data_IF_323931981296
#
_entry.id   IF_323931981296
#
_cell.length_a   1.000
_cell.length_b   1.000
_cell.length_c   1.000
_cell.angle_alpha   90.00
_cell.angle_beta   90.00
_cell.angle_gamma   90.00
#
_symmetry.space_group_name_H-M   'P 1'
#
loop_
_entity.id
_entity.type
_entity.pdbx_description
1 polymer ?
#
# COMPACT_ATOMS: atom_id res chain seq x y z
N UNK A 1 18.42 -3.69 15.24
CA UNK A 1 16.59 -4.42 14.60
C UNK A 1 16.02 -3.71 14.89
N UNK A 2 15.21 -3.21 16.07
CA UNK A 2 14.41 -2.63 16.89
C UNK A 2 14.23 -1.21 16.02
N UNK A 3 15.78 -0.42 15.93
CA UNK A 3 15.26 0.60 15.17
C UNK A 3 14.79 0.55 13.40
N UNK A 4 15.29 -0.60 12.77
CA UNK A 4 14.63 -0.84 11.69
C UNK A 4 12.86 -0.93 11.53
N UNK A 5 12.51 -1.89 12.81
CA UNK A 5 10.93 -1.92 12.58
C UNK A 5 10.29 -0.73 13.21
N UNK A 6 10.49 -0.15 13.95
CA UNK A 6 10.09 1.22 14.53
C UNK A 6 9.84 2.24 13.16
N UNK A 7 10.88 2.32 12.22
CA UNK A 7 11.25 2.69 10.99
C UNK A 7 10.27 2.53 10.04
N UNK A 8 10.34 1.33 9.90
CA UNK A 8 9.12 0.19 8.77
C UNK A 8 7.53 0.52 9.23
N UNK A 9 7.09 0.37 10.84
CA UNK A 9 5.91 1.00 11.08
C UNK A 9 5.72 1.97 11.14
N UNK A 10 6.11 3.21 11.17
CA UNK A 10 5.91 4.83 11.08
C UNK A 10 6.08 4.81 9.44
N UNK A 11 6.34 4.25 8.29
CA UNK A 11 6.00 3.94 6.95
C UNK A 11 5.47 3.66 6.62
N UNK A 12 5.13 2.35 6.97
CA UNK A 12 4.06 1.51 6.52
C UNK A 12 2.51 2.27 6.81
N UNK A 13 3.11 2.78 7.92
CA UNK A 13 1.14 3.24 8.27
C UNK A 13 0.98 4.29 7.35
N UNK A 14 1.86 5.41 7.23
CA UNK A 14 1.19 6.10 6.22
C UNK A 14 1.52 5.77 4.59
N UNK A 15 1.96 4.48 4.22
CA UNK A 15 1.79 4.00 2.81
C UNK A 15 -0.19 3.38 2.84
N UNK A 16 -0.55 2.35 3.96
CA UNK A 16 -1.43 1.94 4.10
C UNK A 16 -2.49 2.84 4.10
N UNK A 17 -2.47 3.84 4.81
CA UNK A 17 -3.44 5.12 4.36
C UNK A 17 -3.24 5.80 2.79
N UNK A 18 -1.94 5.43 2.00
CA UNK A 18 -1.97 5.74 0.66
C UNK A 18 -2.46 5.12 -0.36
N UNK A 19 -2.52 3.79 0.06
CA UNK A 19 -3.55 2.46 -0.79
C UNK A 19 -4.60 2.70 -0.37
N UNK A 20 -5.31 3.35 0.70
CA UNK A 20 -6.43 3.17 0.06
C UNK A 20 -7.23 4.25 -0.45
N UNK A 21 -6.06 5.61 -0.31
CA UNK A 21 -6.04 6.76 -1.35
C UNK A 21 -6.55 6.61 -2.85
N UNK A 22 -5.22 5.83 -3.48
CA UNK A 22 -4.86 4.86 -4.69
C UNK A 22 -5.73 4.32 -5.24
N UNK A 23 -6.52 3.18 -4.44
CA UNK A 23 -7.48 2.15 -4.61
C UNK A 23 -8.87 3.30 -4.07
N UNK A 24 -9.41 3.97 -3.97
CA UNK A 24 -10.47 5.03 -4.07
C UNK A 24 -10.48 4.99 -5.40
N UNK A 25 -9.21 5.89 -5.82
CA UNK A 25 -9.14 6.90 -6.73
C UNK A 25 -9.16 5.95 -8.09
N UNK A 26 -8.68 4.59 -7.71
CA UNK A 26 -8.67 3.56 -8.94
C UNK A 26 -10.32 3.12 -9.09
N UNK A 27 -10.85 3.20 -8.15
CA UNK A 27 -12.47 2.67 -7.88
C UNK A 27 -12.72 3.70 -8.81
N UNK A 28 -12.84 5.05 -8.56
CA UNK A 28 -13.52 5.75 -9.19
C UNK A 28 -13.44 6.02 -10.92
N UNK A 29 -12.19 5.70 -10.90
CA UNK A 29 -11.86 5.53 -12.26
C UNK A 29 -12.29 4.77 -13.22
N UNK A 30 -12.64 3.55 -12.47
CA UNK A 30 -12.77 2.31 -13.40
C UNK A 30 -14.45 2.51 -13.06
N UNK A 31 -15.13 3.65 -12.69
CA UNK A 31 -16.58 3.28 -12.61
C UNK A 31 -16.68 2.00 -11.70
N UNK A 32 -16.43 1.87 -10.27
CA UNK A 32 -16.73 0.94 -9.37
C UNK A 32 -17.41 1.34 -8.71
N UNK A 33 -18.08 0.51 -7.52
CA UNK A 33 -19.32 1.12 -6.67
C UNK A 33 -18.57 1.14 -5.32
N UNK A 34 -19.17 2.09 -4.54
CA UNK A 34 -18.68 2.09 -3.02
C UNK A 34 -19.76 1.02 -2.00
N UNK A 35 -20.72 0.57 -3.01
CA UNK A 35 -21.54 -0.66 -2.22
C UNK A 35 -20.45 -1.40 -0.99
N UNK A 36 -19.44 -2.14 -1.79
CA UNK A 36 -18.51 -3.49 -0.47
C UNK A 36 -18.21 -2.34 0.74
N UNK A 37 -18.06 -0.74 0.36
CA UNK A 37 -17.39 -0.30 1.80
C UNK A 37 -18.59 0.44 2.86
N UNK A 38 -19.61 0.19 2.61
CA UNK A 38 -20.64 0.43 3.58
C UNK A 38 -20.15 -0.43 5.23
N UNK A 39 -20.02 0.61 6.42
CA UNK A 39 -19.70 0.19 7.49
C UNK A 39 -20.25 -0.78 8.04
N UNK A 40 -21.95 -1.59 7.81
CA UNK A 40 -22.42 -2.64 8.35
C UNK A 40 -21.99 -3.82 7.66
N UNK A 41 -21.41 -4.09 6.45
CA UNK A 41 -20.51 -5.17 5.61
C UNK A 41 -19.10 -5.57 6.32
N UNK A 42 -18.90 -4.20 7.01
CA UNK A 42 -17.02 -4.34 7.79
C UNK A 42 -18.25 -5.24 9.21
N UNK A 43 -18.90 -4.07 9.71
CA UNK A 43 -19.19 -5.21 11.12
C UNK A 43 -19.51 -6.12 11.38
N UNK A 44 -20.47 -7.36 10.38
CA UNK A 44 -20.40 -8.07 10.44
C UNK A 44 -18.81 -8.99 10.38
N UNK A 45 -17.90 -8.79 10.03
CA UNK A 45 -17.17 -9.25 9.83
C UNK A 45 -15.46 -8.40 10.56
N UNK A 46 -15.64 -8.44 12.20
CA UNK A 46 -15.06 -7.53 12.86
C UNK A 46 -13.87 -6.89 13.19
N UNK A 47 -12.65 -7.12 11.30
CA UNK A 47 -11.59 -7.21 11.81
C UNK A 47 -11.24 -5.34 11.87
N UNK A 48 -10.28 -4.94 12.94
CA UNK A 48 -10.35 -3.44 12.87
C UNK A 48 -9.66 -2.92 11.54
N UNK A 49 -8.24 -3.51 11.31
CA UNK A 49 -7.80 -2.98 10.15
C UNK A 49 -8.90 -2.88 8.90
N UNK A 50 -9.58 -3.50 8.71
CA UNK A 50 -11.02 -4.15 7.14
C UNK A 50 -11.94 -2.63 7.65
N UNK A 51 -12.15 -2.39 8.97
CA UNK A 51 -13.06 -1.52 8.88
C UNK A 51 -12.43 -0.16 8.58
N UNK A 52 -11.69 -0.01 9.44
CA UNK A 52 -10.48 0.97 9.09
C UNK A 52 -10.31 1.43 7.69
N UNK A 53 -9.89 0.69 6.87
CA UNK A 53 -9.15 0.44 5.30
C UNK A 53 -10.77 1.40 4.53
N UNK A 54 -11.98 0.34 4.99
CA UNK A 54 -13.42 0.61 4.38
C UNK A 54 -13.94 1.63 4.63
N UNK A 55 -13.60 2.20 5.83
CA UNK A 55 -13.90 3.46 6.08
C UNK A 55 -13.15 4.73 5.19
N UNK A 56 -12.31 4.69 5.26
CA UNK A 56 -11.15 5.62 4.23
C UNK A 56 -12.00 5.43 3.04
N UNK A 57 -11.65 4.02 2.59
CA UNK A 57 -12.25 4.43 0.74
C UNK A 57 -13.39 4.73 0.46
N UNK A 58 -14.68 4.37 1.58
CA UNK A 58 -16.05 5.07 1.61
C UNK A 58 -15.97 6.66 1.48
N UNK A 59 -15.39 7.10 2.31
CA UNK A 59 -15.15 8.47 2.70
C UNK A 59 -14.54 9.06 1.12
N UNK A 60 -13.74 8.65 0.75
CA UNK A 60 -12.70 9.28 -0.48
C UNK A 60 -13.52 9.09 -1.68
N UNK A 61 -14.23 8.19 -1.87
CA UNK A 61 -15.76 7.92 -2.75
C UNK A 61 -16.75 9.44 -2.77
N UNK A 62 -16.92 9.86 -1.50
CA UNK A 62 -18.22 10.36 -1.49
C UNK A 62 -18.15 11.81 -2.17
N UNK A 63 -19.53 12.54 -2.91
CA UNK A 63 -19.73 13.66 -3.30
C UNK A 63 -18.53 13.54 -4.90
N UNK A 64 -19.00 12.71 -5.55
CA UNK A 64 -18.19 12.00 -6.76
C UNK A 64 -19.71 11.93 -7.48
N UNK A 65 -19.05 12.98 -9.06
CA UNK A 65 -20.33 12.60 -10.23
C UNK A 65 -19.91 11.71 -11.21
N UNK A 66 -19.19 11.22 -10.97
CA UNK A 66 -18.76 9.69 -11.27
C UNK A 66 -18.93 8.71 -10.68
N UNK A 67 -19.17 8.89 -9.22
CA UNK A 67 -19.83 7.40 -8.76
C UNK A 67 -21.24 7.90 -8.87
N UNK A 68 -22.00 9.04 -9.16
CA UNK A 68 -23.70 9.45 -9.23
C UNK A 68 -23.94 8.63 -10.74
N UNK A 69 -22.90 8.86 -11.81
CA UNK A 69 -23.15 8.35 -13.41
C UNK A 69 -24.06 6.42 -12.96
N UNK A 70 -23.97 6.34 -12.34
CA UNK A 70 -23.93 4.48 -12.29
C UNK A 70 -24.52 4.08 -11.31
N UNK A 71 -24.71 4.81 -10.13
CA UNK A 71 -24.79 4.19 -8.78
C UNK A 71 -26.28 3.27 -9.03
N UNK A 72 -27.00 3.18 -9.41
CA UNK A 72 -28.56 2.79 -9.50
C UNK A 72 -28.66 1.55 -10.94
N UNK A 73 -27.40 1.92 -11.69
CA UNK A 73 -27.35 0.56 -12.59
C UNK A 73 -26.49 -0.65 -12.38
N UNK A 74 -27.03 -1.12 -11.96
CA UNK A 74 -27.38 -3.03 -11.66
C UNK A 74 -26.75 -3.66 -13.01
N UNK A 75 -26.75 -3.39 -14.50
CA UNK A 75 -26.46 -3.99 -15.54
C UNK A 75 -24.87 -3.49 -15.83
N UNK A 76 -24.56 -2.03 -15.10
CA UNK A 76 -23.23 -1.97 -15.43
C UNK A 76 -22.01 -2.72 -15.04
N UNK A 77 -22.56 -3.25 -13.65
CA UNK A 77 -21.93 -4.32 -13.00
C UNK A 77 -22.83 -5.24 -11.49
N UNK A 78 -23.15 -5.90 -11.87
CA UNK A 78 -23.53 -6.89 -10.55
C UNK A 78 -22.18 -7.00 -9.37
N UNK A 79 -21.17 -7.39 -9.71
CA UNK A 79 -20.14 -6.96 -8.92
C UNK A 79 -18.75 -6.41 -9.72
N UNK A 80 -17.81 -5.75 -8.59
CA UNK A 80 -16.46 -5.72 -8.90
C UNK A 80 -15.80 -6.81 -8.71
N UNK A 81 -14.80 -6.42 -9.29
CA UNK A 81 -13.38 -7.30 -9.17
C UNK A 81 -13.18 -7.32 -8.06
N UNK A 82 -12.16 -8.43 -7.52
CA UNK A 82 -11.63 -8.16 -6.09
C UNK A 82 -10.93 -7.30 -5.40
N UNK A 83 -9.92 -6.52 -7.02
CA UNK A 83 -8.88 -5.79 -6.56
C UNK A 83 -9.16 -4.43 -6.26
N UNK A 84 -10.80 -4.10 -6.79
CA UNK A 84 -11.26 -3.53 -5.93
C UNK A 84 -12.42 -3.52 -4.79
N UNK A 85 -13.05 -4.48 -4.85
CA UNK A 85 -13.98 -4.76 -3.84
C UNK A 85 -13.11 -5.50 -2.65
N UNK A 86 -12.15 -6.15 -2.47
CA UNK A 86 -11.44 -6.69 -1.57
C UNK A 86 -10.34 -5.49 -1.22
N UNK A 87 -10.17 -4.34 -1.67
CA UNK A 87 -9.20 -3.49 -0.85
C UNK A 87 -9.44 -3.61 0.32
N UNK A 88 -10.55 -3.52 1.19
CA UNK A 88 -10.20 -3.31 2.68
C UNK A 88 -10.22 -4.34 3.26
N UNK A 89 -10.20 -5.57 2.72
CA UNK A 89 -10.19 -6.91 3.39
C UNK A 89 -8.34 -7.27 3.40
N UNK A 90 -7.83 -6.49 2.27
CA UNK A 90 -6.41 -7.10 2.51
C UNK A 90 -5.54 -5.62 2.62
N UNK A 91 -5.99 -4.56 2.61
CA UNK A 91 -5.25 -3.49 3.46
C UNK A 91 -5.58 -3.39 5.24
N UNK A 92 -6.67 -4.01 5.16
CA UNK A 92 -6.86 -4.43 6.77
C UNK A 92 -6.41 -5.14 7.04
N UNK A 93 -6.06 -6.97 6.72
CA UNK A 93 -5.25 -7.14 7.22
C UNK A 93 -3.30 -6.78 7.39
N UNK A 94 -3.28 -5.60 6.50
CA UNK A 94 -1.72 -5.76 6.55
C UNK A 94 -2.04 -3.91 7.93
N UNK A 95 -3.21 -3.53 8.15
CA UNK A 95 -3.01 -2.83 9.43
C UNK A 95 -3.23 -3.35 10.58
N UNK A 96 -3.80 -4.58 10.54
CA UNK A 96 -4.08 -5.49 11.39
C UNK A 96 -2.76 -6.13 12.15
N UNK A 97 -1.68 -6.59 11.12
CA UNK A 97 -0.38 -6.80 11.01
C UNK A 97 0.45 -5.96 11.90
N UNK A 98 0.76 -4.50 11.29
CA UNK A 98 1.10 -3.25 11.87
C UNK A 98 0.85 -3.55 13.37
N UNK A 99 -0.55 -3.42 13.80
CA UNK A 99 -0.59 -3.65 15.47
C UNK A 99 -0.36 -4.97 16.01
N UNK A 100 0.04 -5.76 15.23
CA UNK A 100 0.76 -7.28 15.70
C UNK A 100 2.22 -6.72 16.30
N UNK A 101 2.78 -5.91 15.08
CA UNK A 101 4.26 -5.64 15.12
C UNK A 101 4.58 -4.63 15.75
N UNK A 102 3.59 -3.66 16.60
CA UNK A 102 3.68 -2.53 17.28
C UNK A 102 3.33 -2.62 18.73
N UNK A 103 2.88 -4.32 19.00
CA UNK A 103 2.89 -5.02 20.12
C UNK A 103 4.54 -5.39 20.55
N UNK A 104 4.78 -6.08 19.44
CA UNK A 104 6.36 -6.70 19.47
C UNK A 104 7.86 -5.74 20.13
N UNK A 105 7.42 -4.44 19.23
CA UNK A 105 8.05 -3.36 19.27
C UNK A 105 8.39 -2.50 20.66
N UNK A 106 6.63 -2.53 21.22
CA UNK A 106 6.60 -1.86 22.44
C UNK A 106 7.32 -2.72 23.28
N UNK A 107 7.03 -3.92 23.48
CA UNK A 107 7.70 -4.83 24.21
C UNK A 107 9.50 -4.44 24.69
N UNK A 108 9.57 -4.84 23.21
CA UNK A 108 11.33 -4.81 23.10
C UNK A 108 11.83 -3.40 23.34
N UNK A 109 11.30 -1.73 23.10
CA UNK A 109 11.39 -0.92 23.74
C UNK A 109 11.74 -0.25 24.76
N UNK A 110 11.40 -1.38 25.72
CA UNK A 110 11.65 -1.54 27.54
C UNK A 110 12.29 -2.51 27.90
N UNK A 111 12.84 -3.35 26.89
CA UNK A 111 13.75 -4.30 27.05
C UNK A 111 14.96 -4.09 27.84
N UNK A 112 15.81 -5.07 28.69
CA UNK A 112 17.33 -5.23 28.62
C UNK A 112 17.19 -6.36 27.84
N UNK A 113 18.04 -5.81 26.21
CA UNK A 113 18.36 -7.21 25.54
C UNK A 113 20.32 -7.09 25.41
N UNK A 114 20.61 -7.04 26.37
CA UNK A 114 22.51 -6.74 26.78
C UNK A 114 22.48 -8.29 27.31
N UNK A 115 23.93 -8.85 27.79
CA UNK A 115 24.35 -9.93 28.37
C UNK A 115 25.91 -9.56 28.79
N UNK A 116 25.77 -9.67 29.87
CA UNK A 116 25.66 -10.30 31.38
C UNK A 116 24.30 -9.28 31.55
N UNK A 117 23.73 -9.33 32.63
CA UNK A 117 22.84 -8.52 33.18
C UNK A 117 23.12 -8.74 34.93
N UNK A 118 22.76 -7.37 35.34
CA UNK A 118 23.07 -6.90 36.74
C UNK A 118 21.57 -6.89 37.26
N UNK A 119 21.03 -7.78 38.12
CA UNK A 119 19.91 -7.81 38.78
C UNK A 119 19.93 -7.01 40.15
N UNK A 120 18.69 -6.38 40.39
CA UNK A 120 18.14 -5.35 41.11
C UNK A 120 18.75 -6.05 42.51
N UNK A 121 19.22 -7.32 42.84
CA UNK A 121 19.71 -7.71 44.32
C UNK A 121 21.45 -7.99 44.13
N UNK A 122 22.29 -7.13 42.91
CA UNK A 122 23.70 -7.58 42.50
C UNK A 122 23.93 -8.39 41.97
N UNK A 123 23.05 -9.55 41.46
CA UNK A 123 23.46 -10.71 41.06
C UNK A 123 24.00 -10.45 39.81
N UNK A 124 24.84 -11.06 39.12
CA UNK A 124 24.90 -10.97 37.62
C UNK A 124 25.01 -12.56 37.16
N UNK A 125 23.91 -12.40 35.88
CA UNK A 125 23.27 -13.21 35.79
C UNK A 125 23.15 -13.38 33.87
N UNK A 126 23.15 -14.30 33.28
CA UNK A 126 23.63 -14.31 31.99
C UNK A 126 22.54 -14.62 31.59
N UNK A 127 22.15 -14.02 29.94
CA UNK A 127 20.46 -14.10 29.20
C UNK A 127 20.92 -14.23 27.97
N UNK A 128 19.68 -14.85 27.71
CA UNK A 128 19.45 -14.94 25.98
C UNK A 128 18.66 -13.79 25.30
N UNK A 129 18.47 -12.81 26.64
CA UNK A 129 17.81 -11.44 26.06
C UNK A 129 18.14 -10.58 24.38
N UNK A 130 19.43 -11.06 24.36
CA UNK A 130 19.95 -9.93 22.97
C UNK A 130 19.15 -10.85 21.81
N UNK A 131 19.08 -12.35 21.79
CA UNK A 131 18.23 -13.41 20.54
C UNK A 131 16.85 -12.69 20.08
N UNK A 132 17.25 -11.65 19.13
CA UNK A 132 15.48 -10.98 18.02
C UNK A 132 14.64 -11.52 17.15
N UNK A 133 14.46 -12.71 18.19
CA UNK A 133 13.22 -13.39 17.41
C UNK A 133 12.29 -12.81 17.05
N UNK A 134 11.55 -11.86 18.14
CA UNK A 134 10.27 -11.52 18.38
C UNK A 134 10.04 -10.54 16.90
N UNK A 135 11.04 -9.86 16.61
CA UNK A 135 11.83 -8.46 15.86
C UNK A 135 11.77 -9.24 14.78
N UNK A 136 12.61 -10.42 14.54
CA UNK A 136 12.90 -11.20 12.99
C UNK A 136 11.65 -11.87 12.62
N UNK A 137 10.71 -12.20 13.13
CA UNK A 137 8.79 -12.58 12.62
C UNK A 137 8.20 -11.29 12.73
N UNK A 138 8.42 -10.12 13.41
CA UNK A 138 7.81 -8.53 13.22
C UNK A 138 7.71 -8.51 11.44
N UNK A 139 9.07 -8.39 11.46
CA UNK A 139 9.38 -8.09 10.01
C UNK A 139 9.27 -8.85 9.35
N UNK A 140 9.32 -10.17 9.39
CA UNK A 140 9.02 -11.00 8.05
C UNK A 140 7.14 -10.76 7.44
N UNK A 141 6.24 -10.93 8.47
CA UNK A 141 5.10 -10.74 8.80
C UNK A 141 4.63 -9.41 7.81
N UNK A 142 5.35 -8.21 8.58
CA UNK A 142 5.29 -6.56 7.78
C UNK A 142 5.54 -7.41 5.98
N UNK A 143 6.84 -7.82 5.88
CA UNK A 143 7.02 -7.57 4.63
C UNK A 143 6.10 -8.65 3.34
N UNK A 144 5.54 -9.69 4.52
CA UNK A 144 4.46 -10.60 3.45
C UNK A 144 3.17 -9.35 3.35
N UNK A 145 2.76 -8.96 4.16
CA UNK A 145 1.64 -7.99 4.18
C UNK A 145 1.60 -7.00 3.13
N UNK A 146 3.07 -6.13 3.15
CA UNK A 146 3.68 -4.87 2.33
C UNK A 146 3.31 -5.51 1.06
N UNK A 147 3.73 -6.95 0.86
CA UNK A 147 3.86 -7.21 -0.95
C UNK A 147 2.34 -7.74 -1.31
N UNK A 148 1.92 -8.26 -0.32
CA UNK A 148 0.36 -8.25 -1.32
C UNK A 148 -0.73 -6.88 -1.32
N UNK A 149 -0.71 -6.05 -0.34
CA UNK A 149 -0.85 -4.44 -1.01
C UNK A 149 -0.09 -3.92 -2.00
N UNK A 150 1.16 -4.14 -2.27
CA UNK A 150 1.32 -3.84 -3.79
C UNK A 150 0.75 -5.15 -4.55
N UNK A 151 0.95 -6.43 -4.43
CA UNK A 151 0.22 -6.99 -5.46
C UNK A 151 -1.10 -6.37 -5.90
N UNK A 152 -2.28 -6.35 -4.88
CA UNK A 152 -3.32 -5.70 -5.29
C UNK A 152 -3.63 -4.46 -5.90
N UNK A 153 -2.77 -3.48 -5.11
CA UNK A 153 -2.40 -2.15 -6.54
C UNK A 153 -2.27 -2.65 -7.62
N UNK A 154 -1.22 -3.31 -8.03
CA UNK A 154 -0.73 -3.66 -9.63
C UNK A 154 -1.77 -4.04 -10.06
N UNK A 155 -2.99 -5.25 -9.17
CA UNK A 155 -3.88 -5.54 -9.98
C UNK A 155 -4.93 -4.68 -10.18
N UNK A 156 -5.13 -3.52 -9.59
CA UNK A 156 -6.09 -2.08 -10.16
C UNK A 156 -5.69 -1.46 -11.00
N UNK A 157 -4.08 -1.14 -11.43
CA UNK A 157 -2.94 -0.80 -12.24
C UNK A 157 -3.21 -1.48 -13.50
N UNK A 158 -3.02 -2.89 -13.80
CA UNK A 158 -3.48 -3.68 -14.88
C UNK A 158 -5.14 -3.90 -15.67
N UNK A 159 -5.87 -3.46 -14.50
CA UNK A 159 -7.21 -3.43 -14.52
C UNK A 159 -7.69 -2.15 -15.78
N UNK A 160 -7.28 -0.80 -14.70
CA UNK A 160 -7.37 0.18 -15.75
C UNK A 160 -6.64 0.09 -16.94
N UNK A 161 -5.17 -0.35 -17.29
CA UNK A 161 -4.91 -0.05 -18.66
C UNK A 161 -5.38 -0.68 -19.77
N UNK A 162 -6.17 -1.90 -19.12
CA UNK A 162 -7.29 -3.05 -19.94
C UNK A 162 -8.75 -2.37 -20.85
N UNK A 163 -8.72 -2.31 -21.82
CA UNK A 163 -9.92 -1.87 -22.40
C UNK A 163 -11.11 -2.75 -22.25
N UNK A 164 -11.07 -3.64 -21.93
CA UNK A 164 -11.82 -4.84 -22.04
C UNK A 164 -12.66 -4.69 -20.37
N UNK A 165 -11.64 -4.41 -19.67
CA UNK A 165 -11.99 -4.17 -17.52
C UNK A 165 -11.89 -3.07 -17.38
N UNK A 166 -11.52 -1.88 -17.64
CA UNK A 166 -11.40 -0.44 -17.38
C UNK A 166 -12.66 0.32 -17.80
N UNK A 167 -13.94 -0.10 -18.26
CA UNK A 167 -14.71 0.41 -18.61
C UNK A 167 -14.88 1.32 -19.20
N UNK A 168 -14.42 1.33 -20.61
CA UNK A 168 -14.77 1.88 -21.60
C UNK A 168 -13.24 3.32 -21.58
N UNK A 169 -12.30 3.17 -20.46
CA UNK A 169 -11.05 3.54 -20.69
C UNK A 169 -10.49 3.32 -21.96
N UNK A 170 -9.66 4.48 -22.66
CA UNK A 170 -8.75 3.86 -23.97
C UNK A 170 -7.98 3.68 -23.47
N UNK A 171 -7.22 2.05 -23.83
CA UNK A 171 -6.48 1.10 -24.00
C UNK A 171 -5.39 1.86 -23.25
N UNK A 172 -4.14 1.63 -21.62
CA UNK A 172 -3.16 2.44 -21.46
C UNK A 172 -3.22 3.54 -21.04
N UNK A 173 -4.45 3.79 -21.25
CA UNK A 173 -4.94 5.70 -21.18
C UNK A 173 -4.15 6.51 -21.25
N UNK A 174 -4.24 6.42 -23.31
CA UNK A 174 -3.75 7.16 -23.78
C UNK A 174 -4.69 7.15 -25.35
N UNK A 175 -5.52 8.59 -25.59
CA UNK A 175 -6.10 8.97 -26.39
C UNK A 175 -6.23 8.38 -28.05
N UNK A 176 -5.27 8.20 -28.25
CA UNK A 176 -4.46 7.75 -29.48
C UNK A 176 -3.13 6.78 -29.45
N UNK A 177 -4.01 5.57 -29.05
CA UNK A 177 -2.83 4.67 -28.66
C UNK A 177 -2.56 3.58 -30.38
N UNK A 178 -1.40 3.42 -29.92
CA UNK A 178 -0.61 2.65 -31.31
C UNK A 178 0.15 3.94 -31.73
N UNK A 179 -0.31 4.95 -31.94
CA UNK A 179 0.99 5.77 -32.18
C UNK A 179 1.92 6.01 -30.42
N UNK A 180 1.00 6.50 -29.65
CA UNK A 180 1.24 6.48 -27.70
C UNK A 180 0.99 5.03 -27.24
N UNK A 181 2.08 4.97 -26.38
CA UNK A 181 1.65 3.79 -25.41
C UNK A 181 1.25 4.11 -24.38
N UNK A 182 0.85 5.38 -24.15
CA UNK A 182 0.67 5.78 -22.44
C UNK A 182 1.24 4.81 -21.27
N UNK A 183 1.15 4.62 -20.84
CA UNK A 183 1.50 3.87 -19.20
C UNK A 183 1.65 2.81 -19.19
N UNK A 184 2.03 1.92 -20.46
CA UNK A 184 2.00 0.57 -20.66
C UNK A 184 3.42 0.03 -19.77
N UNK A 185 4.34 0.77 -20.46
CA UNK A 185 5.97 0.72 -19.74
C UNK A 185 5.94 0.72 -17.67
N UNK A 186 4.59 1.67 -17.45
CA UNK A 186 4.82 1.85 -16.17
C UNK A 186 4.20 0.65 -15.50
N UNK A 187 3.21 -0.14 -16.06
CA UNK A 187 2.66 -1.21 -15.67
C UNK A 187 3.88 -2.02 -15.75
N UNK A 188 5.05 -2.14 -16.55
CA UNK A 188 5.95 -3.42 -16.34
C UNK A 188 6.56 -3.08 -15.57
N UNK A 189 6.92 -1.71 -15.11
CA UNK A 189 7.82 -1.44 -13.51
C UNK A 189 7.18 -2.05 -12.81
N UNK A 190 5.73 -1.96 -12.57
CA UNK A 190 4.91 -2.44 -11.17
C UNK A 190 4.79 -3.65 -11.47
N UNK A 191 4.91 -4.53 -12.47
CA UNK A 191 4.37 -5.97 -12.41
C UNK A 191 6.02 -6.38 -12.11
N UNK A 192 6.99 -6.07 -12.45
CA UNK A 192 8.59 -6.43 -12.20
C UNK A 192 8.85 -5.75 -10.50
N UNK A 193 8.45 -5.21 -9.76
CA UNK A 193 8.77 -4.67 -8.62
C UNK A 193 7.42 -5.43 -7.75
N UNK A 194 6.12 -6.37 -7.94
CA UNK A 194 5.65 -7.39 -7.69
C UNK A 194 6.54 -8.68 -7.46
N UNK A 195 6.90 -9.10 -8.59
CA UNK A 195 7.69 -10.07 -8.85
C UNK A 195 8.67 -10.24 -8.03
N UNK A 196 9.62 -9.08 -7.94
CA UNK A 196 10.69 -8.93 -6.68
C UNK A 196 10.31 -9.36 -5.34
N UNK A 197 9.34 -8.48 -4.85
CA UNK A 197 8.45 -8.14 -3.40
C UNK A 197 7.85 -9.66 -3.45
N UNK A 198 7.72 -10.29 -4.02
CA UNK A 198 6.91 -12.02 -4.01
C UNK A 198 8.17 -12.67 -3.18
N UNK A 199 9.34 -12.77 -4.01
CA UNK A 199 10.61 -13.40 -3.10
C UNK A 199 10.98 -12.78 -1.94
N UNK A 200 10.93 -11.45 -1.66
CA UNK A 200 11.51 -10.66 -0.64
C UNK A 200 10.37 -10.86 0.37
N UNK A 201 9.10 -12.08 0.01
CA UNK A 201 8.22 -12.39 1.15
C UNK A 201 8.25 -13.71 2.08
N UNK A 202 9.75 -14.07 1.03
CA UNK A 202 9.98 -15.25 1.96
C UNK A 202 10.49 -15.17 3.21
N UNK A 203 10.25 -15.52 4.33
CA UNK A 203 10.85 -15.34 5.48
C UNK A 203 12.41 -15.44 5.53
N UNK A 204 13.06 -14.78 5.96
CA UNK A 204 14.70 -14.79 6.87
C UNK A 204 14.62 -15.35 8.15
N UNK A 205 13.88 -15.08 8.91
CA UNK A 205 13.72 -15.85 10.02
C UNK A 205 14.10 -16.97 10.54
N UNK A 206 13.65 -17.51 9.41
CA UNK A 206 13.82 -18.95 9.61
C UNK A 206 14.89 -19.48 9.27
N UNK A 207 15.91 -18.88 8.71
CA UNK A 207 17.54 -19.27 8.20
C UNK A 207 18.36 -19.64 9.14
N UNK A 208 18.36 -19.74 10.13
CA UNK A 208 19.58 -19.99 10.89
C UNK A 208 20.94 -20.84 10.69
N UNK A 209 22.10 -20.59 11.27
CA UNK A 209 23.27 -21.49 10.99
C UNK A 209 24.14 -21.36 11.91
N UNK A 210 24.70 -22.33 12.43
CA UNK A 210 25.40 -21.98 13.70
C UNK A 210 26.79 -21.43 13.24
N UNK A 211 27.07 -20.47 14.74
CA UNK A 211 28.17 -19.56 14.24
C UNK A 211 29.32 -20.04 15.44
N UNK A 212 30.38 -19.70 15.61
CA UNK A 212 31.45 -19.42 16.95
C UNK A 212 31.32 -21.01 17.66
N UNK A 213 31.71 -22.10 16.51
CA UNK A 213 32.60 -23.19 17.41
C UNK A 213 31.24 -23.93 17.70
N UNK A 214 29.75 -23.39 16.83
CA UNK A 214 28.58 -24.54 17.75
C UNK A 214 28.50 -23.56 18.84
N UNK A 215 28.97 -22.24 19.42
CA UNK A 215 28.27 -22.08 20.42
C UNK A 215 27.30 -21.22 20.19
N UNK A 216 27.30 -20.12 19.39
CA UNK A 216 25.82 -19.64 18.72
C UNK A 216 25.32 -20.88 17.44
N UNK A 217 24.45 -21.48 18.52
CA UNK A 217 23.72 -22.72 16.98
C UNK A 217 22.64 -22.55 16.80
N UNK A 218 21.83 -21.17 17.01
CA UNK A 218 21.01 -20.90 16.71
C UNK A 218 20.67 -19.32 16.64
N UNK A 219 20.29 -18.38 15.75
CA UNK A 219 20.25 -17.50 16.00
C UNK A 219 18.67 -16.84 14.72
N UNK A 220 18.54 -15.25 14.95
CA UNK A 220 17.16 -14.97 14.86
C UNK A 220 16.97 -14.40 13.20
N UNK A 221 18.51 -14.20 12.64
CA UNK A 221 18.17 -13.84 11.57
C UNK A 221 17.55 -12.20 11.08
N UNK A 222 16.58 -11.76 12.44
CA UNK A 222 15.70 -10.48 12.55
C UNK A 222 16.65 -9.12 11.37
N UNK A 223 18.08 -9.36 11.61
CA UNK A 223 18.21 -7.84 10.67
C UNK A 223 17.70 -8.36 9.21
N UNK A 224 18.52 -9.74 8.49
CA UNK A 224 17.90 -9.57 7.10
C UNK A 224 16.31 -9.69 6.75
N UNK A 225 15.43 -9.85 7.89
CA UNK A 225 14.45 -9.71 7.74
C UNK A 225 14.27 -7.84 7.66
N UNK A 226 14.43 -7.35 8.71
CA UNK A 226 14.39 -5.79 8.58
C UNK A 226 14.78 -4.95 7.63
N UNK A 227 16.35 -5.89 6.91
CA UNK A 227 16.37 -5.18 5.23
C UNK A 227 15.47 -5.49 4.19
N UNK A 228 14.92 -6.73 3.94
CA UNK A 228 13.96 -7.32 3.04
C UNK A 228 12.72 -6.04 3.51
N UNK A 229 11.86 -6.06 4.64
CA UNK A 229 11.35 -5.54 4.63
C UNK A 229 11.13 -3.81 4.07
N UNK A 230 12.59 -3.06 4.28
CA UNK A 230 12.67 -1.64 4.09
C UNK A 230 12.93 -1.93 2.22
N UNK A 231 13.42 -2.85 1.65
CA UNK A 231 13.32 -2.93 0.27
C UNK A 231 11.80 -3.34 -0.34
N UNK A 232 11.01 -4.00 0.71
CA UNK A 232 9.53 -3.67 -0.01
C UNK A 232 8.72 -2.85 0.32
N UNK A 233 8.96 -2.16 1.32
CA UNK A 233 8.28 -0.77 2.00
C UNK A 233 8.40 0.67 0.53
N UNK A 234 9.83 0.29 0.39
CA UNK A 234 10.71 0.94 -1.09
C UNK A 234 9.43 0.69 -2.41
N UNK A 235 9.24 -0.33 -2.47
CA UNK A 235 8.89 -1.07 -3.49
C UNK A 235 7.39 -0.73 -3.67
N UNK A 236 6.70 -0.60 -2.52
CA UNK A 236 5.25 -0.52 -1.98
C UNK A 236 5.02 0.98 -2.76
N UNK A 237 6.47 1.56 -2.25
CA UNK A 237 6.30 3.28 -2.41
C UNK A 237 5.86 3.46 -3.81
N UNK A 238 6.87 2.74 -4.87
CA UNK A 238 6.67 2.82 -5.88
C UNK A 238 5.41 2.14 -7.48
N UNK A 239 4.81 1.31 -6.49
CA UNK A 239 3.42 0.38 -6.61
C UNK A 239 2.42 1.56 -6.42
N UNK A 240 1.97 2.34 -5.32
CA UNK A 240 0.95 3.44 -5.25
C UNK A 240 1.74 4.48 -6.16
N UNK A 241 2.64 4.71 -6.30
CA UNK A 241 3.02 5.78 -7.58
C UNK A 241 2.32 5.74 -8.45
N UNK A 242 2.77 4.45 -9.10
CA UNK A 242 2.05 3.96 -10.57
C UNK A 242 0.80 3.44 -10.45
N UNK A 243 0.29 3.56 -9.46
CA UNK A 243 -1.26 3.20 -9.41
C UNK A 243 -1.97 5.12 -9.36
N UNK A 244 -1.14 5.86 -8.13
CA UNK A 244 -1.49 7.16 -8.12
C UNK A 244 -1.86 7.97 -9.69
N UNK A 245 -0.53 7.44 -10.84
CA UNK A 245 -0.35 8.08 -11.32
C UNK A 245 -1.80 7.64 -12.54
N UNK A 246 -2.21 6.15 -12.79
CA UNK A 246 -2.77 5.71 -13.37
C UNK A 246 -4.21 5.76 -12.93
N UNK A 247 -4.56 5.99 -12.31
CA UNK A 247 -6.25 6.54 -11.33
C UNK A 247 -6.54 8.06 -11.93
N UNK A 248 -5.55 8.92 -11.58
CA UNK A 248 -5.41 10.37 -12.32
C UNK A 248 -5.61 10.43 -13.64
N UNK A 249 -4.97 9.50 -14.44
CA UNK A 249 -5.04 9.22 -15.88
C UNK A 249 -6.71 9.00 -15.98
N UNK A 250 -6.96 8.20 -15.40
CA UNK A 250 -8.43 7.53 -16.16
C UNK A 250 -9.21 8.51 -15.24
N UNK A 251 -9.37 9.00 -13.99
CA UNK A 251 -9.98 10.43 -13.92
C UNK A 251 -10.63 11.18 -14.43
N UNK A 252 -9.11 11.77 -15.32
CA UNK A 252 -9.06 12.97 -16.59
C UNK A 252 -9.67 12.50 -17.36
N UNK A 253 -9.59 11.49 -17.56
CA UNK A 253 -10.43 10.80 -19.36
C UNK A 253 -11.98 10.58 -18.74
N UNK A 254 -12.82 10.42 -16.92
CA UNK A 254 -13.91 11.03 -17.81
C UNK A 254 -14.28 11.88 -17.36
N UNK A 255 -13.90 13.01 -18.02
CA UNK A 255 -14.50 14.53 -18.11
C UNK A 255 -15.61 14.32 -19.37
N UNK A 256 -16.67 14.21 -19.21
CA UNK A 256 -16.84 16.07 -18.47
C UNK A 256 -17.58 15.82 -16.86
N UNK A 257 -17.26 14.11 -16.67
CA UNK A 257 -17.60 13.96 -14.86
C UNK A 257 -16.93 14.02 -14.11
N UNK A 258 -17.10 14.92 -13.07
CA UNK A 258 -16.16 15.53 -11.86
C UNK A 258 -15.98 14.58 -10.66
N UNK A 259 -14.81 14.25 -10.83
CA UNK A 259 -14.31 13.24 -9.78
C UNK A 259 -14.97 13.72 -8.37
N UNK A 260 -15.08 12.93 -7.15
CA UNK A 260 -14.61 13.00 -5.95
C UNK A 260 -13.90 14.16 -5.23
N UNK A 261 -13.98 14.99 -4.25
CA UNK A 261 -13.42 15.75 -3.37
C UNK A 261 -11.04 15.22 -3.32
N UNK A 262 -11.43 14.13 -2.78
CA UNK A 262 -10.12 14.29 -3.17
C UNK A 262 -9.63 13.42 -4.47
N UNK A 263 -10.60 12.80 -5.47
CA UNK A 263 -9.97 12.81 -6.74
C UNK A 263 -9.60 14.48 -7.45
N UNK A 264 -10.48 15.17 -7.57
CA UNK A 264 -10.14 16.54 -7.48
C UNK A 264 -8.47 17.44 -7.04
N UNK A 265 -9.01 16.74 -5.71
CA UNK A 265 -7.07 17.09 -4.76
C UNK A 265 -6.32 16.51 -5.50
N UNK A 266 -6.20 15.12 -5.89
CA UNK A 266 -5.29 14.25 -6.55
C UNK A 266 -4.76 14.56 -7.94
N UNK A 267 -6.15 14.76 -8.57
CA UNK A 267 -5.57 15.57 -10.26
C UNK A 267 -4.34 16.63 -10.04
N UNK A 268 -5.43 17.53 -9.08
CA UNK A 268 -4.57 19.13 -9.10
C UNK A 268 -3.36 19.10 -9.15
N UNK A 269 -2.93 18.29 -8.15
CA UNK A 269 -1.33 17.75 -7.40
C UNK A 269 -0.38 16.74 -8.52
N UNK A 270 -1.22 16.29 -9.14
CA UNK A 270 -0.28 15.27 -10.05
C UNK A 270 -0.34 16.13 -11.34
N UNK A 271 -0.83 16.86 -12.06
CA UNK A 271 -0.73 17.69 -13.20
C UNK A 271 0.38 18.39 -13.35
N UNK A 272 0.81 19.61 -12.41
CA UNK A 272 1.98 19.97 -12.71
C UNK A 272 3.25 19.19 -13.43
N UNK A 273 3.31 17.98 -12.78
CA UNK A 273 4.13 16.80 -13.10
C UNK A 273 4.10 15.95 -14.18
N UNK A 274 2.69 15.82 -14.73
CA UNK A 274 2.25 14.55 -15.71
C UNK A 274 1.90 14.80 -16.60
N UNK A 275 0.88 16.42 -16.40
CA UNK A 275 0.07 17.31 -17.33
C UNK A 275 -1.37 16.11 -17.48
N UNK A 276 -2.26 16.42 -18.82
CA UNK A 276 -3.10 16.04 -18.74
C UNK A 276 -3.12 14.73 -19.72
N UNK A 277 -3.93 13.74 -20.16
CA UNK A 277 -3.50 12.77 -21.11
C UNK A 277 -3.40 13.06 -22.71
N UNK A 278 -3.01 12.87 -23.34
CA UNK A 278 -1.73 13.16 -24.59
C UNK A 278 -0.71 12.04 -25.00
N UNK A 279 -0.02 12.79 -25.39
CA UNK A 279 1.53 12.44 -25.82
C UNK A 279 2.30 12.07 -25.65
N UNK A 280 2.94 10.34 -25.46
CA UNK A 280 3.45 10.08 -24.64
C UNK A 280 4.80 10.82 -23.93
N UNK A 281 5.05 10.70 -22.30
CA UNK A 281 6.17 11.30 -21.94
C UNK A 281 7.30 10.52 -21.57
N UNK A 282 8.34 11.17 -21.20
CA UNK A 282 9.28 10.47 -20.29
C UNK A 282 9.18 10.32 -19.47
N UNK A 283 8.57 8.57 -19.09
CA UNK A 283 7.78 8.59 -17.51
C UNK A 283 8.68 8.22 -16.18
N UNK A 284 9.83 8.16 -16.87
CA UNK A 284 10.72 8.14 -15.11
C UNK A 284 10.95 8.91 -14.47
N UNK A 285 10.95 10.58 -14.61
CA UNK A 285 10.99 11.62 -14.12
C UNK A 285 9.39 12.21 -13.79
N UNK A 286 8.51 11.02 -14.20
CA UNK A 286 7.00 11.70 -14.25
C UNK A 286 6.48 10.23 -12.69
N UNK A 287 7.07 9.22 -12.80
CA UNK A 287 6.81 8.50 -11.72
C UNK A 287 8.03 8.28 -10.42
N UNK A 288 9.10 9.45 -10.40
CA UNK A 288 10.07 9.81 -9.00
C UNK A 288 8.94 10.39 -8.90
N UNK A 289 8.62 11.81 -9.19
CA UNK A 289 7.77 12.73 -8.76
C UNK A 289 6.50 12.28 -8.25
N UNK A 290 5.72 11.38 -8.61
CA UNK A 290 4.76 10.65 -8.01
C UNK A 290 4.74 9.65 -6.76
N UNK A 291 6.04 9.04 -6.92
CA UNK A 291 6.57 8.57 -6.10
C UNK A 291 7.65 9.51 -4.58
N UNK A 292 7.80 10.36 -4.81
CA UNK A 292 8.06 11.43 -3.73
C UNK A 292 6.20 12.17 -3.08
N UNK A 293 5.91 12.23 -3.94
CA UNK A 293 4.33 12.68 -3.43
C UNK A 293 3.78 11.92 -2.40
N UNK A 294 3.37 10.31 -3.30
CA UNK A 294 3.04 9.25 -2.54
C UNK A 294 4.15 9.23 -1.17
N UNK A 295 5.32 9.11 -0.66
CA UNK A 295 5.92 9.43 0.09
C UNK A 295 6.09 10.87 1.07
N UNK A 296 5.91 11.47 0.63
CA UNK A 296 4.84 12.98 1.81
C UNK A 296 4.50 12.61 1.99
N UNK A 297 4.02 13.56 2.97
CA UNK A 297 2.78 13.81 4.08
C UNK A 297 1.45 14.86 2.78
N UNK A 298 1.87 15.67 1.93
CA UNK A 298 1.37 16.60 0.96
C UNK A 298 -0.20 16.25 0.43
N UNK A 299 -0.12 15.03 0.06
CA UNK A 299 -1.55 14.37 -1.16
C UNK A 299 -2.31 14.16 0.55
N UNK A 300 -1.57 13.43 1.39
CA UNK A 300 -2.54 12.96 2.41
C UNK A 300 -2.94 14.20 3.11
N UNK A 301 -2.17 15.46 3.28
CA UNK A 301 -2.59 16.37 4.55
C UNK A 301 -3.89 17.13 3.42
N UNK A 302 -4.29 17.18 2.00
CA UNK A 302 -4.59 18.40 1.07
C UNK A 302 -5.97 17.34 0.55
N UNK A 303 -5.90 15.74 0.98
CA UNK A 303 -7.15 15.48 0.58
C UNK A 303 -7.80 15.37 2.38
N UNK A 304 -7.15 15.11 3.28
CA UNK A 304 -7.79 15.28 4.61
C UNK A 304 -8.66 16.06 4.53
N UNK A 305 -7.53 17.80 4.57
CA UNK A 305 -8.42 19.29 4.68
C UNK A 305 -9.93 19.08 3.14
N UNK A 306 -9.90 18.41 2.37
CA UNK A 306 -11.18 18.33 1.21
C UNK A 306 -12.18 17.39 1.98
N UNK A 307 -11.83 16.24 2.09
CA UNK A 307 -12.80 14.76 2.54
C UNK A 307 -12.58 14.69 4.63
N UNK A 308 -11.99 15.25 5.35
CA UNK A 308 -12.07 15.15 6.70
C UNK A 308 -10.28 14.28 7.02
N UNK A 309 -10.77 13.36 8.11
CA UNK A 309 -9.05 12.76 9.01
C UNK A 309 -9.28 11.36 8.01
N UNK A 310 -8.06 10.46 7.57
CA UNK A 310 -8.23 9.25 7.31
C UNK A 310 -7.66 8.65 8.63
N UNK A 311 -7.71 7.54 8.86
CA UNK A 311 -7.46 6.52 9.73
C UNK A 311 -6.21 5.66 9.25
#
# INVERSE_FOLDING_TARGET
MLGMLLLALYDLAHLLTMADLTAALAIEAMLGTDRPFQPELHAIRPHPGQAVSAANIYRLLQDSRIMDSHRNDLVHAVQDAYSMRCAPQVSGAARDTVEFARTVAARELVSIVDNPVVLPDGRVESTGNFHGAPLGFACDFLAIAAAEVGAISERRVDRLLDVCRSRDLPPFLTPDAGVNSGLMIAQYTAAGIVAENRRLASPASVDSLPTSGMQEDHVSMGWAAGRKLRTVLDNLTSLLAVELLASVRGLQLRAPLTPSPAGRVASSMVEPFAGQPGPDLFLAPVLEAARDLVRGPELRAAVEAAVGPLR
#
